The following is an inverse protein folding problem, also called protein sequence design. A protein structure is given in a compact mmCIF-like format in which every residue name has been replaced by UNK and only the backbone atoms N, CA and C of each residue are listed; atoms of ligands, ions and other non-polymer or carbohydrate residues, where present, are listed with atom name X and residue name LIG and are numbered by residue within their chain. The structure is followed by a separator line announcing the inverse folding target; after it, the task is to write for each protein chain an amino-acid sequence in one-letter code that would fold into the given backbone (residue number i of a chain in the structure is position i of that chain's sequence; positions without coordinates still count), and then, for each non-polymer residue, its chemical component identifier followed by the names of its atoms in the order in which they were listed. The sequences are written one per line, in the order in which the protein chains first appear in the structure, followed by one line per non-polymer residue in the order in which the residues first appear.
data_IF_599441506869
#
_entry.id   IF_599441506869
#
_cell.length_a   1.000
_cell.length_b   1.000
_cell.length_c   1.000
_cell.angle_alpha   90.00
_cell.angle_beta   90.00
_cell.angle_gamma   90.00
#
_symmetry.space_group_name_H-M   'P 1'
#
loop_
_entity.id
_entity.type
_entity.pdbx_description
1 polymer ?
#
# COMPACT_ATOMS: atom_id res chain seq x y z
N UNK A 1 -1.21 8.35 -18.36
CA UNK A 1 -1.14 6.58 -18.43
C UNK A 1 -1.69 5.68 -17.54
N UNK A 2 -2.83 5.29 -17.09
CA UNK A 2 -3.32 4.51 -16.59
C UNK A 2 -2.08 3.22 -16.26
N UNK A 3 -1.96 2.77 -15.06
CA UNK A 3 -1.54 1.54 -14.80
C UNK A 3 -2.10 0.70 -13.92
N UNK A 4 -2.32 -0.31 -14.53
CA UNK A 4 -3.23 -1.37 -14.54
C UNK A 4 -2.83 -1.91 -13.22
N UNK A 5 -3.70 -2.38 -12.31
CA UNK A 5 -3.78 -3.33 -10.95
C UNK A 5 -4.50 -3.89 -10.54
N UNK A 6 -4.12 -5.16 -10.36
CA UNK A 6 -5.27 -6.06 -9.39
C UNK A 6 -6.05 -5.76 -8.00
N UNK A 7 -4.88 -5.04 -7.36
CA UNK A 7 -5.49 -4.03 -6.13
C UNK A 7 -4.74 -2.84 -5.89
N UNK A 8 -5.52 -1.75 -5.38
CA UNK A 8 -5.07 -0.52 -5.04
C UNK A 8 -5.44 -0.40 -3.66
N UNK A 9 -4.20 -0.13 -2.56
CA UNK A 9 -4.08 -0.38 -1.77
C UNK A 9 -4.02 1.59 -1.22
N UNK A 10 -4.65 1.86 -0.10
CA UNK A 10 -5.08 3.43 -0.11
C UNK A 10 -5.13 3.70 1.70
N UNK A 11 -3.44 4.15 1.86
CA UNK A 11 -2.93 4.50 3.15
C UNK A 11 -2.13 3.50 3.73
N UNK A 12 -0.95 4.42 4.17
CA UNK A 12 0.00 3.89 4.62
C UNK A 12 0.24 3.04 6.12
N UNK A 13 -0.72 3.38 7.11
CA UNK A 13 -0.70 2.57 8.47
C UNK A 13 -0.86 0.96 8.00
N UNK A 14 -0.72 0.47 9.42
CA UNK A 14 -0.29 -0.78 9.23
C UNK A 14 -1.18 -2.14 8.97
N UNK A 15 -2.48 -1.65 8.90
CA UNK A 15 -3.64 -2.07 8.09
C UNK A 15 -3.36 -2.45 6.63
N UNK A 16 -2.68 -1.29 5.91
CA UNK A 16 -2.57 -0.65 4.47
C UNK A 16 -1.57 -1.58 4.17
N UNK A 17 -0.20 -1.60 4.61
CA UNK A 17 0.89 -2.51 4.54
C UNK A 17 0.66 -4.00 4.68
N UNK A 18 -0.02 -4.48 5.61
CA UNK A 18 -0.58 -5.56 5.50
C UNK A 18 -1.37 -6.04 5.27
N UNK A 19 -2.54 -5.19 4.43
CA UNK A 19 -3.41 -5.99 3.17
C UNK A 19 -2.49 -6.16 2.03
N UNK A 20 -1.39 -4.88 1.41
CA UNK A 20 -0.33 -4.73 0.27
C UNK A 20 0.52 -6.23 0.36
N UNK A 21 0.86 -6.45 1.80
CA UNK A 21 1.56 -7.67 1.70
C UNK A 21 0.78 -9.17 1.44
N UNK A 22 -0.43 -9.12 2.01
CA UNK A 22 -1.25 -10.65 2.16
C UNK A 22 -1.48 -10.51 0.39
N UNK A 23 -2.07 -9.74 -0.31
CA UNK A 23 -2.36 -9.66 -1.79
C UNK A 23 -0.90 -9.89 -2.77
N UNK A 24 0.25 -9.38 -1.92
CA UNK A 24 1.71 -9.77 -2.57
C UNK A 24 1.90 -11.53 -2.66
N UNK A 25 1.67 -11.28 -1.43
CA UNK A 25 1.57 -13.42 -1.33
C UNK A 25 0.72 -14.23 -2.05
N UNK A 26 -0.36 -13.64 -2.39
CA UNK A 26 -1.14 -14.34 -3.36
C UNK A 26 -0.78 -13.76 -4.70
N UNK A 27 0.20 -13.56 -5.56
CA UNK A 27 0.74 -13.07 -6.48
C UNK A 27 -0.27 -11.90 -6.90
N UNK A 28 -0.85 -11.02 -6.52
CA UNK A 28 -1.84 -9.72 -7.29
C UNK A 28 -0.67 -8.88 -7.47
N UNK A 29 -0.79 -8.20 -8.62
CA UNK A 29 -0.23 -6.90 -9.16
C UNK A 29 -1.08 -5.64 -8.29
N UNK A 30 -0.29 -5.34 -6.55
CA UNK A 30 -0.39 -4.71 -5.84
C UNK A 30 -0.12 -3.37 -6.23
N UNK A 31 -1.11 -2.14 -6.12
CA UNK A 31 -0.35 -0.45 -6.37
C UNK A 31 -0.72 -0.21 -4.74
N UNK A 32 0.27 0.30 -4.49
CA UNK A 32 -0.16 1.29 -2.95
C UNK A 32 -0.34 2.83 -3.01
N UNK A 33 -0.83 3.31 -2.25
CA UNK A 33 -0.97 5.01 -2.65
C UNK A 33 -1.17 5.34 -0.94
N UNK A 34 -0.03 6.29 -0.76
CA UNK A 34 -0.42 7.04 0.64
C UNK A 34 0.14 8.20 0.35
N UNK A 35 -0.63 9.28 0.96
CA UNK A 35 0.06 11.05 0.77
C UNK A 35 0.98 10.46 1.01
N UNK A 36 2.20 11.92 0.80
CA UNK A 36 3.76 11.76 1.29
C UNK A 36 3.29 12.42 2.14
N UNK A 37 3.53 11.98 3.46
CA UNK A 37 3.42 12.58 4.77
C UNK A 37 4.96 12.09 5.37
N UNK A 38 5.61 13.28 6.18
CA UNK A 38 6.82 12.84 6.21
C UNK A 38 6.64 11.66 8.01
N UNK A 39 7.48 11.18 7.80
CA UNK A 39 7.59 10.17 9.35
C UNK A 39 7.55 10.54 10.23
N UNK A 40 6.79 11.32 11.33
CA UNK A 40 6.85 11.86 12.10
C UNK A 40 7.40 10.85 13.35
N UNK A 41 8.34 10.48 13.71
CA UNK A 41 8.91 9.61 14.62
C UNK A 41 8.51 10.79 16.08
N UNK A 42 7.56 10.02 16.68
CA UNK A 42 7.71 10.23 18.04
C UNK A 42 8.28 9.26 19.07
N UNK A 43 9.31 9.51 19.09
CA UNK A 43 10.52 8.95 20.03
C UNK A 43 9.41 9.01 21.32
#
# INVERSE_FOLDING_TARGET
MAIECDVLVVGGGPAGLSAALTFGEKRKFVRYCSREEEFFWAS
#
